data_IF_821410971221
#
_entry.id   IF_821410971221
#
_cell.length_a   1.000
_cell.length_b   1.000
_cell.length_c   1.000
_cell.angle_alpha   90.00
_cell.angle_beta   90.00
_cell.angle_gamma   90.00
#
_symmetry.space_group_name_H-M   'P 1'
#
loop_
_entity.id
_entity.type
_entity.pdbx_description
1 polymer ?
#
# COMPACT_ATOMS: atom_id res chain seq x y z
N UNK A 1 -20.82 3.09 -9.07
CA UNK A 1 -19.69 2.61 -7.92
C UNK A 1 -18.09 2.69 -8.74
N UNK A 2 -17.99 2.45 -9.71
CA UNK A 2 -16.27 2.60 -10.49
C UNK A 2 -15.96 4.12 -10.18
N UNK A 3 -16.81 5.39 -10.88
CA UNK A 3 -16.42 6.52 -11.06
C UNK A 3 -16.11 6.74 -9.31
N UNK A 4 -16.55 6.40 -8.49
CA UNK A 4 -16.01 6.67 -7.00
C UNK A 4 -14.28 6.29 -6.25
N UNK A 5 -14.42 5.02 -6.99
CA UNK A 5 -13.67 4.56 -6.71
C UNK A 5 -11.85 4.94 -7.15
N UNK A 6 -12.32 5.50 -8.69
CA UNK A 6 -11.45 5.70 -9.26
C UNK A 6 -11.09 7.66 -8.92
N UNK A 7 -12.17 8.52 -8.38
CA UNK A 7 -11.64 9.32 -7.53
C UNK A 7 -11.21 9.24 -6.36
N UNK A 8 -11.04 8.49 -5.63
CA UNK A 8 -10.59 8.45 -4.23
C UNK A 8 -9.38 7.93 -5.05
N UNK A 9 -9.11 6.92 -5.71
CA UNK A 9 -7.98 6.14 -5.90
C UNK A 9 -7.25 7.42 -6.61
N UNK A 10 -7.10 8.64 -7.41
CA UNK A 10 -6.40 9.75 -8.03
C UNK A 10 -6.37 10.83 -6.67
N UNK A 11 -7.43 10.84 -5.61
CA UNK A 11 -7.57 12.04 -5.00
C UNK A 11 -6.38 12.36 -3.81
N UNK A 12 -5.43 11.19 -3.26
CA UNK A 12 -4.48 11.35 -2.68
C UNK A 12 -3.10 10.65 -3.11
N UNK A 13 -3.34 10.47 -4.38
CA UNK A 13 -1.58 9.73 -4.92
C UNK A 13 -1.29 10.71 -6.00
N UNK A 14 0.13 10.66 -5.54
CA UNK A 14 0.94 11.68 -5.77
C UNK A 14 1.92 10.33 -7.16
N UNK A 15 1.58 10.83 -8.30
CA UNK A 15 2.48 10.03 -9.74
C UNK A 15 3.41 10.58 -9.91
N UNK A 16 4.31 9.78 -10.15
CA UNK A 16 5.79 10.02 -10.81
C UNK A 16 5.91 11.36 -11.87
N UNK A 17 4.74 11.43 -13.05
CA UNK A 17 4.71 12.26 -14.13
C UNK A 17 4.20 13.99 -13.47
N UNK A 18 2.72 13.59 -11.73
CA UNK A 18 2.66 15.12 -11.14
C UNK A 18 4.28 15.30 -10.51
N UNK A 19 4.93 15.10 -9.74
CA UNK A 19 5.97 15.14 -9.33
C UNK A 19 6.94 15.75 -10.41
N UNK A 20 6.83 15.62 -11.42
CA UNK A 20 7.91 15.91 -12.47
C UNK A 20 7.67 17.59 -12.85
N UNK A 21 6.05 17.24 -12.93
CA UNK A 21 5.24 18.81 -13.88
C UNK A 21 5.48 19.68 -12.44
N UNK A 22 5.47 19.43 -11.07
CA UNK A 22 5.60 20.18 -9.66
C UNK A 22 6.76 20.90 -9.96
N UNK A 23 7.91 19.94 -10.30
CA UNK A 23 9.23 20.44 -10.37
C UNK A 23 9.69 21.19 -11.62
N UNK A 24 9.09 21.04 -12.75
CA UNK A 24 9.26 22.27 -13.86
C UNK A 24 8.49 23.05 -13.65
N UNK A 25 7.31 23.36 -13.13
CA UNK A 25 6.71 24.60 -12.53
C UNK A 25 7.09 25.66 -11.40
N UNK A 26 7.70 24.50 -10.18
CA UNK A 26 8.86 25.45 -9.67
C UNK A 26 10.26 26.00 -10.02
N UNK A 27 10.38 25.29 -11.14
CA UNK A 27 11.72 25.95 -12.03
C UNK A 27 11.21 27.37 -13.00
N UNK A 28 10.12 27.32 -13.63
CA UNK A 28 9.73 28.10 -14.22
C UNK A 28 9.51 29.15 -13.43
N UNK A 29 8.76 29.55 -11.82
CA UNK A 29 8.79 30.10 -10.98
C UNK A 29 10.67 31.06 -10.68
N UNK A 30 11.70 30.04 -10.83
CA UNK A 30 13.07 30.88 -10.43
C UNK A 30 13.58 31.60 -11.39
N UNK A 31 13.31 30.61 -13.07
CA UNK A 31 14.28 31.13 -14.30
C UNK A 31 13.65 31.03 -15.01
N UNK A 32 12.35 31.20 -15.03
CA UNK A 32 11.61 32.44 -16.29
C UNK A 32 11.20 30.88 -17.45
N UNK A 33 10.03 31.57 -18.10
CA UNK A 33 9.77 30.76 -19.09
C UNK A 33 10.22 30.13 -20.29
N UNK A 34 10.77 31.02 -21.05
CA UNK A 34 11.99 30.49 -21.98
C UNK A 34 13.11 29.26 -22.00
N UNK A 35 14.07 30.11 -20.24
CA UNK A 35 14.80 28.84 -19.73
C UNK A 35 13.52 27.22 -19.88
N UNK A 36 12.80 27.42 -18.83
CA UNK A 36 11.84 26.43 -18.72
C UNK A 36 11.50 25.45 -20.11
N UNK A 37 11.05 26.39 -20.96
CA UNK A 37 10.78 26.07 -22.51
C UNK A 37 11.67 24.73 -22.47
N UNK A 38 13.12 25.67 -22.70
CA UNK A 38 14.37 25.45 -23.25
C UNK A 38 14.93 23.81 -22.64
N UNK A 39 14.99 23.88 -21.30
CA UNK A 39 15.04 23.27 -20.37
C UNK A 39 14.42 22.13 -20.31
N UNK A 40 13.53 21.81 -20.53
CA UNK A 40 12.20 20.92 -20.40
C UNK A 40 11.74 20.38 -21.87
N UNK A 41 12.00 20.90 -22.87
CA UNK A 41 11.19 21.12 -24.58
C UNK A 41 9.54 20.96 -23.87
N UNK A 42 8.83 21.62 -23.49
CA UNK A 42 7.37 21.40 -22.92
C UNK A 42 6.56 23.21 -23.62
N UNK A 43 5.79 22.72 -24.74
CA UNK A 43 4.93 23.65 -24.72
C UNK A 43 4.76 24.92 -24.01
N UNK A 44 4.60 26.11 -24.35
CA UNK A 44 4.35 27.36 -23.63
C UNK A 44 2.55 26.69 -23.01
N UNK A 45 1.81 26.63 -24.11
CA UNK A 45 0.18 26.08 -23.54
C UNK A 45 0.22 25.15 -22.02
N UNK A 46 1.36 23.99 -22.63
CA UNK A 46 0.92 22.52 -21.45
C UNK A 46 1.68 23.46 -20.07
N UNK A 47 2.37 24.40 -20.20
CA UNK A 47 3.23 25.17 -18.85
C UNK A 47 1.99 25.91 -18.48
N UNK A 48 1.16 26.82 -18.73
CA UNK A 48 -0.14 27.49 -18.73
C UNK A 48 -0.99 26.48 -18.05
N UNK A 49 -1.69 25.49 -18.76
CA UNK A 49 -2.60 24.43 -18.71
C UNK A 49 -1.84 23.82 -16.91
N UNK A 50 -0.85 23.44 -16.90
CA UNK A 50 0.04 22.91 -15.53
C UNK A 50 -0.20 24.07 -14.34
N UNK A 51 -0.31 24.99 -14.74
CA UNK A 51 -0.09 26.36 -13.53
C UNK A 51 -1.61 26.42 -13.32
N UNK A 52 -2.46 26.46 -13.70
CA UNK A 52 -3.73 27.13 -14.09
C UNK A 52 -4.09 25.89 -13.29
N UNK A 53 -4.17 24.51 -13.24
CA UNK A 53 -4.71 23.14 -12.58
C UNK A 53 -4.14 23.03 -11.18
N UNK A 54 -2.45 23.40 -11.27
CA UNK A 54 -2.11 23.79 -9.90
C UNK A 54 -2.62 24.75 -8.98
N UNK A 55 -2.93 25.80 -9.53
CA UNK A 55 -3.92 27.00 -9.03
C UNK A 55 -4.87 26.36 -8.29
N UNK A 56 -5.59 25.83 -8.93
CA UNK A 56 -7.42 25.64 -8.61
C UNK A 56 -7.13 24.33 -8.14
N UNK A 57 -5.87 23.79 -7.80
CA UNK A 57 -5.76 22.52 -6.70
C UNK A 57 -5.13 22.91 -5.23
N UNK A 58 -5.44 24.18 -4.99
CA UNK A 58 -4.83 24.67 -3.89
C UNK A 58 -3.31 24.38 -4.02
N UNK A 59 -2.50 24.95 -5.03
CA UNK A 59 -1.15 24.30 -5.38
C UNK A 59 -0.77 22.93 -4.43
N UNK A 60 -1.57 21.80 -4.47
CA UNK A 60 -1.32 20.64 -4.16
C UNK A 60 -0.67 19.73 -5.16
N UNK A 61 0.37 18.73 -5.22
CA UNK A 61 0.37 18.03 -6.22
C UNK A 61 -0.20 17.09 -6.79
N UNK A 62 -0.78 16.44 -6.08
CA UNK A 62 -1.50 15.96 -6.10
C UNK A 62 -3.51 16.41 -7.51
N UNK A 63 -3.18 17.57 -7.51
CA UNK A 63 -3.82 18.32 -8.57
C UNK A 63 -3.00 18.29 -10.29
N UNK A 64 -2.02 17.98 -10.27
CA UNK A 64 -1.61 17.71 -11.08
C UNK A 64 -0.91 16.51 -11.63
N UNK A 65 -1.80 15.58 -10.99
CA UNK A 65 -2.72 13.59 -11.83
C UNK A 65 -2.96 14.01 -13.00
N UNK A 66 -2.95 12.67 -14.19
CA UNK A 66 -3.43 12.79 -15.33
C UNK A 66 -4.60 12.14 -14.89
N UNK A 67 -5.63 13.26 -15.58
CA UNK A 67 -7.24 12.90 -15.33
C UNK A 67 -7.15 11.25 -16.23
N UNK A 68 -8.59 10.36 -15.77
CA UNK A 68 -8.57 9.47 -16.90
C UNK A 68 -9.00 10.24 -18.38
N UNK A 69 -8.27 9.38 -19.40
CA UNK A 69 -8.78 9.77 -20.85
C UNK A 69 -9.98 8.89 -21.11
N UNK A 70 -10.45 7.64 -20.31
CA UNK A 70 -12.01 7.01 -20.45
C UNK A 70 -12.96 8.14 -20.92
N UNK A 71 -13.90 7.37 -21.72
CA UNK A 71 -15.02 8.31 -22.29
C UNK A 71 -16.28 8.13 -21.21
N UNK A 72 -16.75 8.82 -20.66
CA UNK A 72 -17.36 9.03 -20.12
C UNK A 72 -18.56 8.71 -20.04
N UNK A 73 -19.08 8.58 -20.74
CA UNK A 73 -20.20 7.45 -21.53
C UNK A 73 -19.79 6.61 -22.51
N UNK A 74 -19.85 5.03 -22.39
CA UNK A 74 -19.35 3.98 -23.39
C UNK A 74 -20.33 3.61 -24.03
N UNK A 75 -20.71 3.39 -25.06
CA UNK A 75 -21.68 3.30 -26.34
C UNK A 75 -21.52 1.81 -25.69
N UNK A 76 -22.65 1.10 -25.67
CA UNK A 76 -23.12 -0.34 -25.10
C UNK A 76 -23.47 -0.63 -26.53
N UNK A 77 -23.70 -1.86 -27.64
CA UNK A 77 -24.11 -2.26 -28.09
C UNK A 77 -24.95 -3.04 -27.49
N UNK A 78 -26.32 -2.20 -28.14
CA UNK A 78 -27.85 -3.38 -27.77
C UNK A 78 -27.92 -4.70 -28.18
N UNK A 79 -27.90 -5.73 -27.89
CA UNK A 79 -28.02 -7.07 -28.53
C UNK A 79 -29.92 -7.34 -28.57
N UNK A 80 -30.36 -7.96 -29.68
CA UNK A 80 -31.31 -8.49 -29.50
C UNK A 80 -31.95 -8.57 -28.04
N UNK A 81 -33.45 -8.73 -27.45
CA UNK A 81 -33.14 -9.29 -26.38
C UNK A 81 -33.97 -10.93 -26.19
N UNK A 82 -33.87 -11.36 -27.51
CA UNK A 82 -34.24 -12.69 -28.02
C UNK A 82 -32.65 -13.26 -27.62
N UNK A 83 -31.81 -12.94 -28.09
CA UNK A 83 -30.31 -13.47 -28.08
C UNK A 83 -30.17 -13.38 -26.72
N UNK A 84 -30.19 -12.43 -25.68
CA UNK A 84 -29.95 -12.26 -24.65
C UNK A 84 -31.17 -13.39 -23.43
N UNK A 85 -32.02 -13.46 -23.90
CA UNK A 85 -33.01 -14.94 -23.29
C UNK A 85 -32.41 -15.70 -23.39
N UNK A 86 -32.29 -16.16 -25.09
CA UNK A 86 -31.85 -17.67 -25.33
C UNK A 86 -30.08 -18.13 -24.53
N UNK A 87 -29.71 -17.09 -24.27
CA UNK A 87 -27.89 -17.33 -23.74
C UNK A 87 -28.53 -17.22 -22.13
N UNK A 88 -29.36 -16.88 -21.52
CA UNK A 88 -29.76 -16.91 -20.39
C UNK A 88 -30.15 -18.67 -19.95
N UNK A 89 -31.04 -19.12 -21.19
CA UNK A 89 -31.77 -19.92 -21.30
C UNK A 89 -30.60 -21.13 -21.06
N UNK A 90 -30.21 -21.01 -21.79
CA UNK A 90 -28.46 -21.91 -22.14
C UNK A 90 -27.67 -22.46 -20.93
N UNK A 91 -27.52 -20.93 -20.10
CA UNK A 91 -26.80 -20.50 -19.16
C UNK A 91 -27.67 -21.44 -17.99
N UNK A 92 -28.63 -21.42 -17.84
CA UNK A 92 -29.67 -22.16 -16.69
C UNK A 92 -29.48 -23.62 -17.09
N UNK A 93 -29.54 -23.90 -18.29
CA UNK A 93 -29.28 -25.55 -18.80
C UNK A 93 -28.08 -26.02 -18.69
N UNK A 94 -27.13 -25.36 -19.10
CA UNK A 94 -25.52 -25.71 -19.02
C UNK A 94 -24.76 -24.34 -17.88
N UNK A 95 -24.92 -24.91 -16.61
CA UNK A 95 -24.08 -23.87 -15.62
C UNK A 95 -22.95 -24.08 -16.00
N UNK A 96 -22.09 -22.35 -16.35
CA UNK A 96 -20.97 -22.21 -16.23
C UNK A 96 -20.35 -22.71 -17.63
N UNK A 97 -20.66 -22.97 -18.37
CA UNK A 97 -20.51 -22.97 -19.95
C UNK A 97 -20.12 -21.35 -20.68
N UNK A 98 -18.90 -21.37 -21.02
CA UNK A 98 -18.22 -20.66 -21.79
C UNK A 98 -18.51 -19.77 -22.82
N UNK A 99 -17.99 -18.71 -23.21
CA UNK A 99 -18.49 -18.23 -24.21
C UNK A 99 -18.43 -18.93 -25.88
N UNK A 100 -16.90 -19.49 -26.10
CA UNK A 100 -16.64 -20.60 -26.95
C UNK A 100 -17.74 -22.08 -26.86
N UNK A 101 -18.07 -22.25 -26.23
CA UNK A 101 -19.18 -23.21 -26.00
C UNK A 101 -20.33 -22.82 -26.31
N UNK A 102 -20.96 -21.94 -25.73
CA UNK A 102 -22.17 -21.35 -26.01
C UNK A 102 -22.36 -21.29 -27.11
N UNK A 103 -20.97 -20.22 -28.01
CA UNK A 103 -21.32 -20.03 -29.35
C UNK A 103 -22.10 -20.94 -30.56
N UNK A 104 -21.45 -21.72 -30.76
CA UNK A 104 -22.02 -22.94 -31.87
C UNK A 104 -23.59 -23.37 -31.06
N UNK A 105 -24.32 -23.38 -29.77
CA UNK A 105 -25.72 -23.31 -29.67
C UNK A 105 -26.17 -22.11 -29.87
N UNK A 106 -26.16 -20.99 -29.78
CA UNK A 106 -26.62 -19.65 -29.97
C UNK A 106 -26.70 -19.40 -30.94
N UNK A 107 -25.50 -19.59 -32.01
CA UNK A 107 -25.41 -19.55 -33.11
C UNK A 107 -26.26 -20.30 -34.45
N UNK A 108 -26.87 -21.26 -34.04
CA UNK A 108 -28.32 -22.65 -34.53
C UNK A 108 -29.23 -21.91 -33.85
N UNK A 109 -29.31 -21.25 -32.65
CA UNK A 109 -30.35 -20.00 -32.28
C UNK A 109 -30.91 -19.10 -33.57
N UNK A 110 -29.66 -18.18 -33.29
CA UNK A 110 -29.58 -16.75 -34.21
C UNK A 110 -29.88 -17.53 -35.84
N UNK A 111 -29.25 -18.81 -36.56
CA UNK A 111 -29.55 -18.73 -37.80
C UNK A 111 -30.92 -19.42 -37.86
N UNK A 112 -31.62 -20.03 -37.16
CA UNK A 112 -32.86 -20.00 -37.06
C UNK A 112 -33.81 -19.18 -37.06
N UNK A 113 -33.24 -17.90 -37.05
CA UNK A 113 -34.44 -16.69 -36.46
C UNK A 113 -34.04 -15.35 -37.28
N UNK A 114 -32.53 -15.82 -38.20
CA UNK A 114 -32.10 -14.54 -38.97
C UNK A 114 -31.60 -13.63 -37.73
N UNK A 115 -30.88 -13.98 -36.54
CA UNK A 115 -30.57 -13.18 -35.80
C UNK A 115 -28.60 -12.86 -35.97
N UNK A 116 -28.46 -11.44 -35.77
CA UNK A 116 -27.03 -11.53 -35.27
C UNK A 116 -26.22 -12.42 -34.28
N UNK A 117 -25.64 -13.12 -34.39
CA UNK A 117 -25.20 -14.13 -33.53
C UNK A 117 -23.85 -13.06 -32.72
N UNK A 118 -24.32 -12.90 -31.39
CA UNK A 118 -22.63 -12.06 -30.64
C UNK A 118 -21.32 -13.23 -30.95
N UNK A 119 -20.17 -12.83 -31.16
CA UNK A 119 -18.96 -13.62 -31.29
C UNK A 119 -18.58 -14.05 -29.56
N UNK A 120 -18.08 -15.04 -29.71
CA UNK A 120 -17.72 -15.92 -28.37
C UNK A 120 -16.97 -14.96 -27.31
N UNK A 121 -16.04 -13.97 -27.70
CA UNK A 121 -15.73 -12.70 -26.85
C UNK A 121 -16.75 -11.82 -26.40
N UNK A 122 -17.57 -11.81 -27.28
CA UNK A 122 -19.15 -10.72 -27.24
C UNK A 122 -20.11 -11.04 -25.98
N UNK A 123 -20.03 -12.88 -26.12
CA UNK A 123 -20.63 -13.91 -25.10
C UNK A 123 -20.06 -13.21 -23.52
N UNK A 124 -18.88 -13.75 -23.86
CA UNK A 124 -18.50 -14.03 -22.19
C UNK A 124 -18.34 -12.57 -21.90
N UNK A 125 -18.35 -11.45 -22.24
CA UNK A 125 -18.72 -10.19 -21.85
C UNK A 125 -20.17 -9.82 -21.88
N UNK A 126 -20.75 -10.11 -22.16
CA UNK A 126 -22.45 -10.31 -21.79
C UNK A 126 -23.02 -11.20 -20.75
N UNK A 127 -22.44 -11.98 -20.16
CA UNK A 127 -22.41 -13.03 -19.02
C UNK A 127 -21.88 -12.47 -18.44
N UNK A 128 -20.92 -11.77 -18.05
CA UNK A 128 -20.61 -10.57 -16.99
C UNK A 128 -21.43 -9.42 -16.79
N UNK A 129 -21.85 -8.85 -18.08
CA UNK A 129 -22.76 -7.46 -17.57
C UNK A 129 -23.56 -7.53 -17.56
N UNK A 130 -24.53 -8.65 -17.99
CA UNK A 130 -26.09 -8.86 -17.29
C UNK A 130 -26.31 -9.49 -15.96
N UNK A 131 -25.11 -10.14 -15.60
CA UNK A 131 -25.14 -10.36 -14.15
C UNK A 131 -25.95 -11.47 -13.67
N UNK A 132 -26.15 -12.26 -12.91
CA UNK A 132 -26.46 -13.55 -12.22
C UNK A 132 -26.33 -14.96 -13.45
N UNK A 133 -25.95 -14.58 -14.43
CA UNK A 133 -25.49 -16.00 -15.38
C UNK A 133 -24.02 -16.51 -15.53
N UNK A 134 -23.46 -15.94 -14.82
CA UNK A 134 -21.97 -16.67 -13.93
C UNK A 134 -22.89 -17.85 -12.23
N UNK A 135 -23.01 -18.96 -12.25
CA UNK A 135 -23.38 -19.50 -11.33
C UNK A 135 -21.69 -20.18 -10.88
N UNK A 136 -22.13 -19.98 -9.45
CA UNK A 136 -20.64 -20.36 -8.50
C UNK A 136 -21.37 -21.76 -7.89
N UNK A 137 -20.61 -22.78 -8.39
CA UNK A 137 -21.37 -24.09 -7.35
C UNK A 137 -20.89 -23.79 -5.70
N UNK A 138 -22.15 -23.60 -4.95
CA UNK A 138 -22.31 -23.43 -3.65
C UNK A 138 -21.04 -24.48 -3.08
N UNK A 139 -20.19 -23.56 -2.71
CA UNK A 139 -19.36 -24.66 -1.66
C UNK A 139 -19.54 -24.84 -0.47
N UNK A 140 -20.07 -26.01 -0.41
CA UNK A 140 -20.94 -26.54 1.04
C UNK A 140 -19.48 -27.30 1.83
N UNK A 141 -19.65 -26.95 3.01
CA UNK A 141 -18.53 -26.91 4.16
C UNK A 141 -18.65 -28.64 4.07
N UNK A 142 -17.75 -29.35 4.59
CA UNK A 142 -18.04 -30.76 5.23
C UNK A 142 -19.35 -31.00 6.38
N UNK A 143 -19.65 -30.41 6.91
CA UNK A 143 -21.37 -30.51 7.56
C UNK A 143 -22.10 -30.05 6.79
N UNK A 144 -22.27 -29.95 5.30
CA UNK A 144 -23.38 -29.63 4.49
C UNK A 144 -23.96 -28.16 4.78
N UNK A 145 -23.15 -27.37 5.73
CA UNK A 145 -23.34 -25.73 5.47
C UNK A 145 -23.14 -24.97 4.35
N UNK A 146 -24.01 -24.25 3.55
CA UNK A 146 -23.56 -23.14 2.33
C UNK A 146 -22.12 -22.55 2.59
N UNK A 147 -21.30 -22.29 2.15
CA UNK A 147 -20.76 -20.84 2.49
C UNK A 147 -20.96 -20.12 1.78
N UNK A 148 -21.41 -19.16 1.89
CA UNK A 148 -21.68 -17.34 1.09
C UNK A 148 -20.04 -16.98 0.83
N UNK A 149 -19.53 -16.84 -0.53
CA UNK A 149 -18.40 -16.36 -0.54
C UNK A 149 -18.35 -14.62 -0.90
N UNK A 150 -18.29 -14.43 0.07
CA UNK A 150 -18.42 -12.78 0.07
C UNK A 150 -17.16 -12.30 -0.36
N UNK A 151 -16.46 -12.05 -1.40
CA UNK A 151 -15.60 -11.79 -1.39
C UNK A 151 -16.08 -9.99 -1.86
N UNK A 152 -15.41 -9.55 -0.42
CA UNK A 152 -15.01 -8.20 -0.01
C UNK A 152 -14.20 -7.74 -1.13
N UNK A 153 -14.64 -6.71 -2.14
CA UNK A 153 -13.73 -5.72 -2.88
C UNK A 153 -12.72 -4.82 -2.36
N UNK A 154 -11.10 -5.83 -1.95
CA UNK A 154 -10.43 -4.79 -1.34
C UNK A 154 -9.39 -3.61 -2.22
N UNK A 155 -9.07 -2.78 -2.13
CA UNK A 155 -8.13 -1.88 -3.03
C UNK A 155 -6.89 -2.39 -3.14
N UNK A 156 -6.42 -2.29 -4.18
CA UNK A 156 -5.46 -2.46 -4.82
C UNK A 156 -4.40 -1.10 -4.38
N UNK A 157 -2.94 -1.20 -4.76
CA UNK A 157 -2.07 -0.51 -4.47
C UNK A 157 -1.86 -0.27 -6.24
N UNK A 158 -1.81 1.33 -6.64
CA UNK A 158 -1.48 1.48 -8.10
C UNK A 158 -0.17 1.06 -8.14
N UNK A 159 0.05 0.34 -9.50
CA UNK A 159 1.43 -0.10 -9.95
C UNK A 159 2.36 1.42 -10.17
N UNK A 160 2.02 2.08 -10.44
CA UNK A 160 2.82 3.56 -10.79
C UNK A 160 3.24 4.13 -9.52
N UNK A 161 2.64 4.06 -7.96
CA UNK A 161 2.15 4.79 -6.91
C UNK A 161 4.02 4.99 -6.16
N UNK A 162 4.41 5.70 -5.93
CA UNK A 162 5.42 6.08 -5.44
C UNK A 162 5.15 7.01 -4.48
N UNK A 163 5.93 6.87 -2.85
CA UNK A 163 5.52 7.65 -1.67
C UNK A 163 6.75 8.62 -2.23
N UNK A 164 6.04 9.95 -1.24
CA UNK A 164 6.43 11.51 -1.56
C UNK A 164 7.02 11.70 -0.28
N UNK A 165 7.16 11.07 0.85
CA UNK A 165 7.09 12.04 1.82
C UNK A 165 7.22 10.71 3.17
N UNK A 166 7.93 10.53 4.29
CA UNK A 166 7.90 9.65 5.47
C UNK A 166 6.23 10.03 6.08
N UNK A 167 5.73 8.40 5.80
CA UNK A 167 4.47 8.03 6.37
C UNK A 167 3.69 8.02 5.44
N UNK A 168 4.19 8.16 4.41
CA UNK A 168 2.96 8.25 2.87
C UNK A 168 2.85 6.80 3.20
N UNK A 169 3.92 5.99 3.00
CA UNK A 169 3.19 4.20 2.40
C UNK A 169 3.54 3.68 3.62
N UNK A 170 3.14 3.05 4.31
CA UNK A 170 3.60 2.01 5.30
C UNK A 170 3.21 0.93 4.71
N UNK A 171 4.22 -0.52 5.08
CA UNK A 171 4.16 -1.25 4.50
C UNK A 171 4.21 -2.55 5.54
N UNK A 172 3.42 -3.54 6.14
CA UNK A 172 3.15 -4.89 7.12
C UNK A 172 3.47 -6.20 6.30
N UNK A 173 4.05 -6.92 7.00
CA UNK A 173 3.78 -8.60 5.86
C UNK A 173 4.06 -9.30 7.46
N UNK A 174 4.60 -10.36 7.43
CA UNK A 174 4.55 -11.21 8.88
C UNK A 174 5.31 -12.59 8.36
N UNK A 175 6.74 -12.87 8.53
CA UNK A 175 7.89 -14.00 8.57
C UNK A 175 7.29 -15.29 9.66
N UNK A 176 7.21 -15.68 8.89
CA UNK A 176 6.60 -17.69 9.71
C UNK A 176 7.97 -18.09 10.19
N UNK A 177 8.05 -18.67 11.32
CA UNK A 177 9.24 -19.17 11.55
C UNK A 177 8.72 -20.80 12.61
N UNK A 178 9.03 -21.65 12.51
CA UNK A 178 9.27 -22.99 13.07
C UNK A 178 10.25 -23.43 14.17
N UNK A 179 9.76 -23.37 15.58
CA UNK A 179 10.43 -23.34 16.71
C UNK A 179 10.25 -24.87 17.03
N UNK A 180 10.84 -25.70 17.73
CA UNK A 180 10.66 -26.88 18.34
C UNK A 180 9.11 -27.79 17.82
N UNK A 181 8.64 -27.55 16.69
CA UNK A 181 7.52 -28.11 16.75
C UNK A 181 6.83 -27.07 16.48
N UNK A 182 6.58 -25.83 17.26
CA UNK A 182 5.42 -24.48 17.60
C UNK A 182 5.81 -23.21 16.36
N UNK A 183 4.66 -23.27 15.57
CA UNK A 183 4.74 -21.79 14.98
C UNK A 183 4.90 -20.29 15.52
N UNK A 184 6.07 -19.53 14.95
CA UNK A 184 6.00 -18.44 15.84
C UNK A 184 6.22 -17.46 14.73
N UNK A 185 5.67 -16.40 14.94
CA UNK A 185 5.79 -15.21 14.09
C UNK A 185 6.66 -13.48 13.99
N UNK A 186 7.21 -12.93 13.09
CA UNK A 186 7.71 -11.67 13.40
C UNK A 186 6.84 -10.94 12.18
N UNK A 187 6.19 -9.59 12.68
CA UNK A 187 5.26 -9.35 11.91
C UNK A 187 6.28 -8.10 11.68
N UNK A 188 6.77 -7.59 10.98
CA UNK A 188 7.65 -6.39 10.00
C UNK A 188 6.86 -5.36 9.45
N UNK A 189 6.87 -4.14 9.84
CA UNK A 189 6.72 -2.76 9.53
C UNK A 189 7.87 -1.98 8.65
N UNK A 190 7.60 -1.55 7.65
CA UNK A 190 8.52 -0.78 6.67
C UNK A 190 7.63 1.07 6.10
N UNK A 191 8.17 1.99 6.57
CA UNK A 191 8.03 3.24 5.99
C UNK A 191 8.90 3.14 4.44
N UNK A 192 7.87 3.41 3.49
CA UNK A 192 8.72 2.52 2.13
C UNK A 192 9.29 3.96 1.29
N UNK A 193 9.14 5.17 2.03
CA UNK A 193 10.30 6.65 1.49
C UNK A 193 11.16 6.34 2.61
N UNK A 194 11.25 6.11 4.01
CA UNK A 194 12.43 6.26 4.45
C UNK A 194 13.34 5.42 4.98
N UNK A 195 12.86 4.14 4.68
CA UNK A 195 13.17 2.89 4.99
C UNK A 195 13.47 2.56 6.58
N UNK A 196 12.88 3.47 7.27
CA UNK A 196 12.37 3.31 8.46
C UNK A 196 11.75 2.24 9.17
N UNK A 197 12.09 1.12 9.71
CA UNK A 197 11.38 -0.22 10.08
C UNK A 197 11.91 -0.64 11.69
N UNK A 198 10.31 -1.53 11.86
CA UNK A 198 10.25 -2.26 13.19
C UNK A 198 9.68 -3.47 12.62
N UNK A 199 9.67 -3.86 13.78
CA UNK A 199 9.45 -5.87 13.63
C UNK A 199 9.27 -6.44 15.26
N UNK A 200 8.47 -7.01 15.30
CA UNK A 200 8.16 -7.97 16.66
C UNK A 200 7.89 -9.46 16.62
N UNK A 201 8.18 -10.20 17.70
CA UNK A 201 8.18 -11.17 17.74
C UNK A 201 7.17 -11.92 18.15
N UNK A 202 5.94 -12.63 17.84
CA UNK A 202 4.56 -13.03 18.18
C UNK A 202 4.08 -14.38 18.29
N UNK A 203 4.10 -15.02 19.30
CA UNK A 203 3.22 -16.31 19.49
C UNK A 203 2.10 -16.70 18.35
N UNK A 204 1.09 -15.58 18.67
CA UNK A 204 -0.05 -15.11 17.62
C UNK A 204 -0.11 -14.12 16.56
N UNK A 205 -0.61 -15.13 15.54
CA UNK A 205 -1.10 -14.81 13.97
C UNK A 205 -2.40 -14.03 14.03
N UNK A 206 -2.92 -13.55 15.27
CA UNK A 206 -4.32 -12.99 14.87
C UNK A 206 -4.11 -11.75 14.32
N UNK A 207 -5.34 -11.15 13.85
CA UNK A 207 -5.62 -9.72 13.58
C UNK A 207 -5.78 -8.37 15.14
N UNK A 208 -5.72 -9.10 15.98
CA UNK A 208 -5.28 -8.11 17.40
C UNK A 208 -3.99 -7.92 16.88
N UNK A 209 -2.98 -8.80 17.00
CA UNK A 209 -1.42 -9.13 17.36
C UNK A 209 -0.80 -7.88 16.32
N UNK A 210 -1.38 -8.15 14.87
CA UNK A 210 -1.00 -7.19 13.72
C UNK A 210 -1.37 -5.26 14.29
N UNK A 211 -2.64 -4.92 14.74
CA UNK A 211 -3.25 -3.99 14.85
C UNK A 211 -2.91 -3.64 16.42
N UNK A 212 -2.17 -4.56 17.23
CA UNK A 212 -1.51 -3.96 18.65
C UNK A 212 -0.50 -3.74 18.26
N UNK A 213 0.33 -4.21 17.17
CA UNK A 213 1.95 -3.90 16.93
C UNK A 213 1.86 -2.86 15.93
N UNK A 214 0.72 -2.48 15.07
CA UNK A 214 0.38 -1.46 14.33
C UNK A 214 0.68 0.15 15.10
N UNK A 215 -0.56 -0.33 15.89
CA UNK A 215 -0.82 1.09 17.00
C UNK A 215 0.79 1.56 17.80
N UNK A 216 1.86 0.31 18.43
CA UNK A 216 2.82 0.42 18.75
C UNK A 216 4.02 1.62 17.86
N UNK A 217 3.65 1.26 16.28
CA UNK A 217 4.80 1.65 15.55
C UNK A 217 4.25 2.95 15.15
N UNK A 218 3.05 3.13 15.37
CA UNK A 218 2.39 4.74 15.31
C UNK A 218 3.29 5.44 16.04
N UNK A 219 3.29 4.71 17.57
CA UNK A 219 3.32 5.52 18.81
C UNK A 219 5.32 6.19 18.48
N UNK A 220 5.79 5.36 18.02
CA UNK A 220 7.22 5.13 18.01
C UNK A 220 7.84 5.73 16.19
N UNK A 221 6.87 5.93 15.90
CA UNK A 221 7.56 6.50 14.59
C UNK A 221 7.73 8.19 14.85
N UNK A 222 8.27 8.50 13.90
CA UNK A 222 8.67 10.22 14.43
C UNK A 222 7.48 10.71 13.94
N UNK A 223 7.19 11.40 15.65
CA UNK A 223 5.64 12.95 15.34
C UNK A 223 5.10 13.40 14.22
N UNK A 224 6.15 13.85 13.63
CA UNK A 224 6.24 14.82 12.69
C UNK A 224 5.59 14.50 11.61
N UNK A 225 5.26 13.29 11.05
CA UNK A 225 4.58 12.41 9.97
C UNK A 225 3.48 11.53 9.86
N UNK A 226 2.39 11.80 9.77
CA UNK A 226 1.02 11.25 9.82
C UNK A 226 0.80 10.30 8.64
N UNK A 227 0.47 9.00 9.14
CA UNK A 227 0.33 7.72 8.20
C UNK A 227 -0.75 8.26 6.99
N UNK A 228 -0.94 7.83 5.88
CA UNK A 228 -1.80 7.58 4.86
C UNK A 228 -2.31 6.67 4.68
N UNK A 229 -1.33 5.66 4.08
CA UNK A 229 -1.41 4.50 3.32
C UNK A 229 -0.94 3.45 3.63
N UNK A 230 -1.77 2.32 3.80
CA UNK A 230 -1.01 1.13 4.50
C UNK A 230 -1.05 -0.42 3.48
N UNK A 231 -0.21 -0.43 3.33
CA UNK A 231 0.19 -1.74 2.31
C UNK A 231 0.54 -2.90 2.76
N UNK A 232 -0.53 -4.14 2.81
CA UNK A 232 -0.14 -5.80 3.29
C UNK A 232 -0.26 -6.02 1.99
N UNK A 233 -0.19 -7.95 2.15
CA UNK A 233 -0.36 -8.76 1.53
C UNK A 233 -2.08 -8.88 1.92
N UNK A 234 -2.84 -10.21 1.57
CA UNK A 234 -4.00 -10.35 1.54
C UNK A 234 -3.86 -11.73 2.66
N UNK A 235 -3.41 -11.85 3.64
CA UNK A 235 -3.17 -12.65 4.54
C UNK A 235 -4.35 -12.43 5.88
N UNK A 236 -4.59 -13.39 6.78
CA UNK A 236 -6.00 -13.54 7.42
C UNK A 236 -5.46 -12.29 8.56
N UNK A 237 -3.92 -11.99 9.23
CA UNK A 237 -3.62 -11.42 10.43
C UNK A 237 -3.64 -9.32 9.84
N UNK A 238 -3.78 -9.47 8.28
CA UNK A 238 -4.29 -8.17 8.43
C UNK A 238 -6.02 -7.55 8.11
N UNK A 239 -7.06 -8.54 8.58
CA UNK A 239 -8.53 -8.91 8.64
C UNK A 239 -9.24 -8.19 9.69
N UNK A 240 -10.29 -8.15 9.48
CA UNK A 240 -11.22 -7.91 11.26
C UNK A 240 -10.35 -6.50 12.04
N UNK A 241 -10.10 -7.02 13.28
CA UNK A 241 -9.66 -6.24 13.90
C UNK A 241 -8.58 -4.65 12.77
N UNK A 242 -7.24 -5.72 12.70
CA UNK A 242 -6.55 -4.96 11.67
C UNK A 242 -7.10 -3.48 10.85
N UNK A 243 -8.23 -4.42 9.86
CA UNK A 243 -9.06 -3.50 9.21
C UNK A 243 -9.36 -2.02 9.80
N UNK A 244 -10.29 -2.63 11.11
CA UNK A 244 -11.23 -1.58 11.89
C UNK A 244 -10.18 -0.75 12.42
N UNK A 245 -9.47 -1.42 13.20
CA UNK A 245 -7.87 -0.21 13.43
C UNK A 245 -7.41 0.78 11.98
N UNK A 246 -7.33 0.16 11.53
CA UNK A 246 -7.17 1.51 10.15
C UNK A 246 -7.90 2.51 9.74
N UNK A 247 -9.54 2.24 9.74
CA UNK A 247 -10.98 2.65 9.86
C UNK A 247 -10.86 3.70 11.01
N UNK A 248 -10.31 3.25 12.21
CA UNK A 248 -10.33 4.34 13.28
C UNK A 248 -9.36 5.37 13.01
N UNK A 249 -8.18 4.94 12.38
CA UNK A 249 -7.41 6.06 11.89
C UNK A 249 -7.16 7.02 10.71
N UNK A 250 -8.61 6.50 10.22
CA UNK A 250 -9.18 7.03 9.01
C UNK A 250 -7.98 6.51 8.12
N UNK A 251 -7.25 5.56 8.17
CA UNK A 251 -5.57 5.27 6.85
C UNK A 251 -6.57 4.43 5.73
N UNK A 252 -6.00 4.53 5.12
CA UNK A 252 -6.48 3.70 3.45
C UNK A 252 -5.48 2.36 3.13
N UNK A 253 -6.33 1.53 3.23
CA UNK A 253 -5.46 0.42 3.10
C UNK A 253 -5.79 -0.05 1.72
N UNK A 254 -3.92 -0.68 1.28
CA UNK A 254 -4.18 -1.08 0.03
C UNK A 254 -3.57 -2.68 0.36
N UNK A 255 -4.14 -3.23 -0.69
CA UNK A 255 -3.44 -4.73 -0.75
C UNK A 255 -2.89 -5.22 -1.84
N UNK A 256 -1.52 -5.96 -1.75
CA UNK A 256 -0.56 -6.27 -2.92
C UNK A 256 -1.78 -7.26 -3.84
N UNK A 257 -1.01 -7.24 -5.17
CA UNK A 257 -1.87 -8.01 -6.34
C UNK A 257 -1.68 -9.71 -6.17
N UNK A 258 -2.48 -10.45 -6.11
CA UNK A 258 -1.78 -11.60 -5.86
C UNK A 258 -0.71 -12.09 -7.12
N UNK A 259 0.51 -12.68 -6.31
CA UNK A 259 1.15 -13.35 -7.32
C UNK A 259 1.99 -11.74 -7.92
N UNK A 260 2.30 -11.48 -7.52
CA UNK A 260 3.28 -9.86 -7.72
C UNK A 260 3.97 -9.31 -6.74
N UNK A 261 5.43 -10.45 -6.37
CA UNK A 261 6.25 -9.85 -5.55
C UNK A 261 6.56 -8.52 -5.44
N UNK A 262 6.59 -7.76 -6.57
CA UNK A 262 7.44 -6.63 -6.76
C UNK A 262 6.72 -5.81 -6.15
N UNK A 263 5.53 -5.32 -5.78
CA UNK A 263 4.67 -4.67 -5.34
C UNK A 263 5.18 -4.20 -3.51
N UNK A 264 5.74 -5.01 -3.34
CA UNK A 264 6.32 -5.40 -1.49
C UNK A 264 7.80 -5.23 -1.70
N UNK A 265 8.60 -5.32 -2.71
CA UNK A 265 9.84 -5.52 -2.87
C UNK A 265 11.05 -4.94 -2.04
N UNK A 266 10.52 -3.62 -1.15
CA UNK A 266 10.95 -3.06 -0.04
C UNK A 266 11.22 -3.81 1.19
N UNK A 267 9.90 -3.86 1.47
CA UNK A 267 9.83 -4.94 2.65
C UNK A 267 10.05 -6.71 2.57
N UNK A 268 9.93 -6.88 1.41
CA UNK A 268 10.85 -8.02 1.08
C UNK A 268 12.15 -8.00 1.10
N UNK A 269 12.61 -6.84 0.80
CA UNK A 269 13.94 -6.46 0.96
C UNK A 269 14.53 -7.06 2.97
N UNK A 270 13.45 -5.84 3.35
CA UNK A 270 13.84 -5.26 5.11
C UNK A 270 13.96 -7.11 5.40
N UNK A 271 12.34 -7.89 4.81
CA UNK A 271 12.59 -9.23 5.50
C UNK A 271 13.47 -10.02 5.27
N UNK A 272 13.87 -10.21 4.40
CA UNK A 272 15.36 -10.89 4.05
C UNK A 272 16.17 -10.47 4.75
N UNK A 273 16.64 -8.74 4.86
CA UNK A 273 17.92 -8.34 5.74
C UNK A 273 17.73 -8.64 7.09
N UNK A 274 16.56 -8.72 8.13
CA UNK A 274 15.90 -8.37 9.23
C UNK A 274 16.49 -10.20 9.30
N UNK A 275 15.87 -11.65 8.44
CA UNK A 275 16.41 -12.22 8.61
C UNK A 275 17.86 -12.97 8.94
N UNK A 276 18.50 -13.01 7.80
CA UNK A 276 19.73 -12.55 7.67
C UNK A 276 20.89 -12.29 8.48
N UNK A 277 20.60 -10.81 9.13
CA UNK A 277 21.24 -10.50 9.97
C UNK A 277 20.92 -10.71 11.53
N UNK A 278 19.63 -11.31 11.96
CA UNK A 278 18.92 -11.45 13.41
C UNK A 278 18.22 -12.57 13.84
N UNK A 279 17.18 -12.67 12.59
CA UNK A 279 16.36 -13.85 13.37
C UNK A 279 16.91 -15.47 13.23
N UNK A 280 17.66 -15.23 12.34
CA UNK A 280 18.11 -16.86 11.81
C UNK A 280 19.13 -17.04 12.74
N UNK A 281 20.05 -16.31 13.18
CA UNK A 281 20.64 -16.03 14.83
C UNK A 281 19.54 -16.15 15.92
N UNK A 282 19.02 -16.20 15.74
CA UNK A 282 18.08 -15.89 17.25
C UNK A 282 17.00 -16.64 17.34
N UNK A 283 16.73 -17.48 16.29
CA UNK A 283 15.45 -18.11 16.35
C UNK A 283 14.97 -19.10 17.37
N UNK A 284 15.83 -19.61 18.43
CA UNK A 284 15.62 -20.50 19.57
C UNK A 284 15.00 -19.60 20.37
N UNK A 285 15.35 -18.19 20.71
CA UNK A 285 14.67 -17.21 21.23
C UNK A 285 13.07 -16.74 21.10
N UNK A 286 12.76 -16.98 19.87
CA UNK A 286 11.18 -16.76 19.53
C UNK A 286 10.19 -18.17 19.92
N UNK A 287 11.13 -19.18 20.91
CA UNK A 287 9.78 -19.81 22.02
C UNK A 287 9.32 -18.66 23.40
N UNK A 288 10.27 -17.76 23.93
CA UNK A 288 9.84 -16.83 24.23
C UNK A 288 10.01 -15.46 23.64
N UNK A 289 9.05 -14.95 23.10
CA UNK A 289 9.03 -13.76 22.46
C UNK A 289 9.35 -12.31 23.58
N UNK A 290 9.60 -12.39 24.51
CA UNK A 290 10.14 -11.13 25.28
C UNK A 290 11.23 -11.14 25.36
N UNK A 291 12.37 -12.71 25.74
CA UNK A 291 13.68 -12.15 25.32
C UNK A 291 14.24 -11.92 23.75
N UNK A 292 13.36 -12.20 22.72
CA UNK A 292 13.82 -12.00 21.51
C UNK A 292 13.45 -10.93 21.38
N UNK A 293 12.26 -10.02 21.79
CA UNK A 293 11.99 -8.81 21.22
C UNK A 293 12.69 -8.05 21.99
N UNK A 294 13.32 -8.16 23.01
CA UNK A 294 14.38 -7.42 23.76
C UNK A 294 16.11 -7.40 23.37
N UNK A 295 16.20 -8.12 22.63
CA UNK A 295 17.82 -8.59 22.21
C UNK A 295 16.94 -7.50 20.60
N UNK A 296 15.96 -7.92 19.51
CA UNK A 296 15.37 -7.16 17.97
C UNK A 296 15.40 -6.03 18.45
N UNK A 297 15.04 -5.19 19.29
CA UNK A 297 14.98 -4.01 19.94
C UNK A 297 16.43 -3.48 19.68
N UNK A 298 17.46 -3.98 20.41
CA UNK A 298 18.84 -3.57 19.99
C UNK A 298 19.16 -3.54 18.69
N UNK A 299 18.83 -4.31 17.92
CA UNK A 299 19.06 -4.55 16.38
C UNK A 299 18.15 -3.68 15.32
N UNK A 300 17.36 -3.50 16.02
CA UNK A 300 16.25 -2.30 15.42
C UNK A 300 17.09 -0.88 15.77
N UNK A 301 16.99 -0.67 16.58
CA UNK A 301 18.16 0.58 16.88
C UNK A 301 19.02 0.57 16.09
N UNK A 302 20.03 -0.30 16.07
CA UNK A 302 21.38 -0.10 15.35
C UNK A 302 20.88 0.19 13.35
N UNK A 303 20.03 -0.61 13.24
CA UNK A 303 19.29 -0.81 11.94
C UNK A 303 19.02 0.87 11.46
N UNK A 304 17.91 1.41 12.56
CA UNK A 304 17.31 2.51 12.11
C UNK A 304 18.34 3.94 12.29
N UNK A 305 19.37 3.54 13.41
CA UNK A 305 20.55 4.95 13.45
C UNK A 305 21.86 5.05 13.37
N UNK A 306 22.23 3.59 12.75
CA UNK A 306 23.56 3.30 12.79
C UNK A 306 23.78 3.06 11.43
N UNK A 307 23.04 1.75 10.57
CA UNK A 307 23.07 0.53 9.62
C UNK A 307 22.84 1.79 8.12
N UNK A 308 23.94 2.28 7.98
CA UNK A 308 23.73 2.66 6.00
C UNK A 308 23.08 1.56 5.55
N UNK A 309 21.67 2.56 4.55
CA UNK A 309 20.90 1.59 3.42
C UNK A 309 21.38 1.81 2.02
N UNK A 310 21.51 0.67 1.51
CA UNK A 310 21.95 1.32 -0.31
C UNK A 310 21.36 2.12 -0.74
N UNK A 311 19.67 1.61 -0.58
CA UNK A 311 18.30 3.52 -1.16
C UNK A 311 19.56 4.94 -1.03
N UNK A 312 20.54 4.84 0.06
CA UNK A 312 20.92 5.89 0.53
C UNK A 312 22.56 6.10 -0.02
N UNK A 313 22.81 5.24 -0.73
CA UNK A 313 24.03 5.32 -1.72
C UNK A 313 25.55 4.33 -0.49
N UNK A 314 24.73 3.95 0.56
CA UNK A 314 25.22 3.58 1.69
C UNK A 314 26.00 4.71 2.45
N UNK A 315 25.25 5.75 2.41
CA UNK A 315 26.18 6.87 3.51
C UNK A 315 25.10 7.00 4.30
N UNK A 316 24.28 7.02 4.40
CA UNK A 316 22.58 7.54 5.29
C UNK A 316 22.02 5.89 5.76
N UNK A 317 21.94 6.19 7.87
CA UNK A 317 21.01 4.92 8.01
C UNK A 317 19.58 5.78 7.43
N UNK A 318 18.22 5.04 7.58
CA UNK A 318 16.70 5.34 7.78
C UNK A 318 16.89 6.61 8.55
N UNK A 319 17.25 7.17 9.85
CA UNK A 319 16.98 7.84 10.66
C UNK A 319 17.86 9.37 9.94
N UNK A 320 18.73 9.20 10.12
CA UNK A 320 19.88 10.14 9.20
C UNK A 320 19.37 10.85 8.05
N UNK A 321 18.71 9.46 7.44
CA UNK A 321 17.71 10.41 6.12
C UNK A 321 16.73 10.99 6.20
N UNK A 322 16.31 10.99 7.48
CA UNK A 322 14.62 11.50 7.85
C UNK A 322 15.17 12.75 8.22
N UNK A 323 16.29 12.62 9.06
CA UNK A 323 16.63 14.47 9.75
C UNK A 323 17.27 15.13 8.18
N UNK A 324 17.76 14.61 7.89
CA UNK A 324 18.52 15.50 6.68
C UNK A 324 17.30 16.02 5.26
N UNK A 325 16.07 15.34 5.43
CA UNK A 325 14.76 16.11 4.89
C UNK A 325 14.81 17.79 5.05
N UNK A 326 14.45 18.06 3.74
CA UNK A 326 14.59 20.25 3.97
C UNK A 326 12.90 19.99 4.71
N UNK A 327 12.64 20.79 5.64
CA UNK A 327 11.61 21.20 6.21
C UNK A 327 10.57 21.89 5.42
N UNK A 328 10.48 22.11 4.25
CA UNK A 328 9.33 22.37 3.29
C UNK A 328 8.78 20.88 3.26
N UNK A 329 9.05 19.55 2.96
CA UNK A 329 8.74 18.46 3.16
C UNK A 329 7.61 18.30 4.32
N UNK A 330 7.98 18.47 5.74
CA UNK A 330 7.44 18.34 6.59
C UNK A 330 6.01 19.70 7.32
N UNK A 331 5.95 20.83 6.38
CA UNK A 331 5.21 21.77 6.50
C UNK A 331 3.86 21.08 5.26
N UNK A 332 3.79 20.02 4.49
CA UNK A 332 2.83 19.56 3.96
C UNK A 332 1.39 19.26 4.16
N UNK A 333 1.85 18.71 5.30
CA UNK A 333 1.17 17.76 6.35
C UNK A 333 -0.42 18.51 6.92
N UNK A 334 0.08 19.83 6.82
CA UNK A 334 -1.32 20.33 7.27
C UNK A 334 -1.46 20.68 9.20
N UNK A 335 -0.38 20.31 9.20
CA UNK A 335 0.23 20.45 11.31
C UNK A 335 0.52 21.67 11.11
N UNK A 336 0.13 22.98 11.50
CA UNK A 336 0.71 23.34 12.04
C UNK A 336 1.81 23.00 13.14
N UNK A 337 3.18 23.14 13.04
CA UNK A 337 4.33 22.95 14.13
C UNK A 337 3.71 23.38 15.20
N UNK A 338 3.49 23.83 16.38
CA UNK A 338 2.95 24.22 17.36
C UNK A 338 4.48 23.91 18.26
N UNK A 339 5.49 24.74 18.53
CA UNK A 339 6.92 24.91 18.88
C UNK A 339 8.01 24.24 17.74
N UNK A 340 9.11 24.94 18.19
CA UNK A 340 10.20 24.48 17.50
C UNK A 340 11.03 23.67 18.66
N UNK A 341 10.89 22.39 18.35
CA UNK A 341 11.35 21.29 18.85
C UNK A 341 12.74 20.58 17.83
N UNK A 342 13.44 20.36 18.56
CA UNK A 342 15.11 19.71 17.80
C UNK A 342 14.90 18.16 18.14
N UNK A 343 14.59 17.94 16.49
CA UNK A 343 14.65 16.09 16.47
C UNK A 343 15.78 15.14 16.82
N UNK A 344 15.64 15.06 17.85
CA UNK A 344 16.84 14.42 18.71
C UNK A 344 15.77 12.61 19.11
N UNK A 345 15.07 12.84 19.17
CA UNK A 345 14.40 11.37 20.42
C UNK A 345 13.47 10.67 19.30
N UNK A 346 13.67 9.49 18.83
CA UNK A 346 13.00 7.89 18.42
C UNK A 346 12.91 7.42 19.93
N UNK A 347 11.54 7.69 20.28
CA UNK A 347 11.07 7.17 21.66
C UNK A 347 11.06 5.75 21.18
N UNK A 348 12.28 4.74 21.78
CA UNK A 348 12.10 3.49 21.51
C UNK A 348 11.23 3.06 23.22
N UNK A 349 11.27 3.80 24.01
CA UNK A 349 10.31 3.70 25.54
C UNK A 349 9.02 2.82 25.62
N UNK A 350 8.43 3.23 24.08
CA UNK A 350 7.12 2.24 23.82
C UNK A 350 7.16 1.34 23.67
N UNK A 351 7.93 0.27 22.70
CA UNK A 351 8.49 -0.86 23.07
C UNK A 351 8.99 -1.04 24.38
N UNK A 352 9.71 -1.10 25.06
CA UNK A 352 10.42 -1.49 26.14
C UNK A 352 9.35 -1.06 27.83
N UNK A 353 8.39 -0.15 27.41
CA UNK A 353 7.60 0.09 28.11
C UNK A 353 6.44 -1.10 28.40
N UNK A 354 6.21 -1.93 27.22
CA UNK A 354 5.16 -3.20 27.04
C UNK A 354 5.71 -3.90 27.68
N UNK A 355 6.82 -3.88 28.25
CA UNK A 355 7.85 -5.40 29.00
C UNK A 355 8.47 -4.84 30.26
N UNK A 356 8.17 -4.44 31.70
CA UNK A 356 8.86 -3.67 32.55
C UNK A 356 10.13 -4.47 32.84
N UNK A 357 11.20 -3.64 32.79
CA UNK A 357 12.33 -3.96 32.38
C UNK A 357 13.00 -4.19 34.04
N UNK A 358 12.89 -5.24 34.68
CA UNK A 358 14.26 -5.57 35.49
C UNK A 358 15.50 -4.86 35.22
N UNK A 359 15.78 -3.99 35.78
CA UNK A 359 16.57 -2.45 36.14
C UNK A 359 18.55 -3.35 35.73
N UNK A 360 18.51 -2.83 34.83
CA UNK A 360 19.96 -2.38 35.07
C UNK A 360 20.80 -1.92 33.18
N UNK A 361 19.67 -0.53 33.11
CA UNK A 361 20.49 0.17 31.95
C UNK A 361 21.86 1.20 32.78
N UNK A 362 22.84 0.61 32.38
CA UNK A 362 23.96 2.42 32.47
C UNK A 362 23.58 3.13 32.01
N UNK A 363 24.01 4.78 32.57
CA UNK A 363 23.80 5.67 32.22
C UNK A 363 24.55 6.03 31.22
N UNK A 364 24.22 6.90 30.20
CA UNK A 364 25.03 7.53 29.63
C UNK A 364 26.42 7.85 28.84
N UNK A 365 26.50 8.05 27.71
CA UNK A 365 27.79 9.37 27.82
C UNK A 365 27.31 10.96 26.88
N UNK A 366 27.40 11.20 28.24
CA UNK A 366 27.64 12.70 28.16
C UNK A 366 28.62 13.06 27.10
N UNK A 367 27.99 14.18 26.61
CA UNK A 367 28.71 14.56 25.36
C UNK A 367 29.44 15.85 25.98
N UNK A 368 30.36 15.95 26.49
CA UNK A 368 31.07 17.74 26.71
C UNK A 368 31.75 18.39 25.69
N UNK A 369 30.81 19.39 25.75
CA UNK A 369 30.58 20.10 24.98
C UNK A 369 32.85 21.01 25.83
N UNK A 370 33.32 20.90 24.85
CA UNK A 370 34.21 21.85 24.82
C UNK A 370 34.25 22.91 24.39
N UNK A 371 33.78 23.80 25.01
CA UNK A 371 34.51 25.52 24.46
C UNK A 371 35.74 25.77 24.75
N UNK A 372 36.03 26.05 23.24
CA UNK A 372 37.89 26.68 23.43
C UNK A 372 37.37 28.23 22.80
N UNK A 373 38.48 28.98 23.22
CA UNK A 373 37.96 30.48 23.22
C UNK A 373 38.10 31.30 21.88
#
# INVERSE_FOLDING_TARGET
>A
MTVYNDALRYRYMITKKAIRKAKILVFWGKHGLEATREAFEVKRSTLYLWKSQWAKGEKKIEALNEKSRAPRTKRKRLWPMEVTVEMRRLREAHPNLGGEKLYPLLAAFCQARNLVCPKPRTIGNLIRDLGGLRMFPQKVSHFGKTKKVNRQKVLRKPKDFTPAYPGHLIALDTIERFVDGCRRYVVTFEDIYTRFSFAWGTKSHASLAAAEFFALCQKAFPHSYDFLFVLTDNGSEFKKHFTAELQRLHLIHFHTYPKTPKMNAHLERFNRTIQEEFVDYHVGLLKDPEDFNRKLMDYLIFYNTERVHCAFKNQLSPLQFMISLPQSILVKTGVESKSGLHYTYVDFSYFLSYYPCSTNVRSKPEVKHENRP
#
